data_IF_030576936886
#
_entry.id   IF_030576936886
#
_cell.length_a   1.000
_cell.length_b   1.000
_cell.length_c   1.000
_cell.angle_alpha   90.00
_cell.angle_beta   90.00
_cell.angle_gamma   90.00
#
_symmetry.space_group_name_H-M   'P 1'
#
loop_
_entity.id
_entity.type
_entity.pdbx_description
1 polymer ?
#
# COMPACT_ATOMS: atom_id res chain seq x y z
N UNK A 1 -8.20 -15.45 8.64
CA UNK A 1 -8.51 -14.04 9.26
C UNK A 1 -9.60 -14.17 9.87
N UNK A 2 -9.63 -12.96 11.11
CA UNK A 2 -10.81 -12.86 11.64
C UNK A 2 -11.36 -11.25 11.01
N UNK A 3 -12.30 -10.62 10.44
CA UNK A 3 -12.49 -9.14 10.67
C UNK A 3 -12.67 -8.57 12.27
N UNK A 4 -12.37 -7.79 12.07
CA UNK A 4 -12.30 -6.11 12.80
C UNK A 4 -12.69 -5.33 12.40
N UNK A 5 -13.43 -3.98 13.52
CA UNK A 5 -13.60 -3.13 13.14
C UNK A 5 -13.00 -1.72 13.71
N UNK A 6 -12.10 -0.71 13.67
CA UNK A 6 -11.73 0.56 14.86
C UNK A 6 -12.59 1.79 14.15
N UNK A 7 -13.03 2.08 15.34
CA UNK A 7 -14.01 3.29 15.02
C UNK A 7 -12.91 4.61 15.45
N UNK A 8 -13.44 4.98 14.41
CA UNK A 8 -12.54 6.84 13.65
C UNK A 8 -13.33 7.95 14.01
N UNK A 9 -13.32 9.24 14.30
CA UNK A 9 -14.12 10.41 13.76
C UNK A 9 -14.57 10.29 12.88
N UNK A 10 -13.85 9.64 11.91
CA UNK A 10 -14.35 10.22 10.21
C UNK A 10 -15.03 8.44 9.85
N UNK A 11 -15.31 7.75 10.42
CA UNK A 11 -15.59 6.45 10.03
C UNK A 11 -14.93 5.33 10.95
N UNK A 12 -15.74 3.76 9.89
CA UNK A 12 -15.53 2.86 10.52
C UNK A 12 -13.69 2.67 9.06
N UNK A 13 -12.91 1.73 10.05
CA UNK A 13 -11.77 0.98 9.88
C UNK A 13 -11.74 -0.73 9.73
N UNK A 14 -11.87 -1.28 8.54
CA UNK A 14 -12.02 -2.49 8.56
C UNK A 14 -10.72 -3.14 8.82
N UNK A 15 -10.51 -4.19 9.21
CA UNK A 15 -9.55 -4.98 9.06
C UNK A 15 -9.70 -6.33 9.47
N UNK A 16 -8.30 -7.02 9.06
CA UNK A 16 -8.51 -8.68 9.46
C UNK A 16 -7.08 -8.94 9.69
N UNK A 17 -7.41 -9.80 10.93
CA UNK A 17 -5.93 -10.70 11.50
C UNK A 17 -6.03 -11.98 11.48
N UNK A 18 -4.74 -12.39 11.60
CA UNK A 18 -4.98 -13.69 12.01
C UNK A 18 -3.29 -14.27 13.36
N UNK A 19 -3.90 -15.08 14.40
CA UNK A 19 -2.72 -15.44 15.45
C UNK A 19 -2.13 -16.69 14.88
N UNK A 20 -1.07 -16.72 15.37
CA UNK A 20 0.19 -17.82 15.68
C UNK A 20 0.28 -18.25 17.07
N UNK A 21 0.24 -19.80 17.53
CA UNK A 21 0.55 -19.83 18.80
C UNK A 21 2.03 -19.58 18.89
N UNK A 22 3.16 -19.17 18.15
CA UNK A 22 4.28 -18.96 18.43
C UNK A 22 4.22 -17.33 18.63
N UNK A 23 4.59 -16.80 20.04
CA UNK A 23 4.35 -15.36 20.36
C UNK A 23 5.24 -14.41 19.52
N UNK A 24 7.10 -14.93 19.82
CA UNK A 24 8.06 -14.77 19.45
C UNK A 24 8.63 -13.99 17.70
N UNK A 25 7.63 -14.72 16.85
CA UNK A 25 7.13 -14.61 15.32
C UNK A 25 7.21 -12.99 14.54
N UNK A 26 7.61 -12.81 13.66
CA UNK A 26 7.14 -11.55 13.26
C UNK A 26 5.89 -11.16 12.87
N UNK A 27 5.50 -9.76 12.20
CA UNK A 27 4.11 -9.44 12.66
C UNK A 27 3.94 -8.66 11.10
N UNK A 28 3.39 -9.30 10.49
CA UNK A 28 3.38 -8.67 8.82
C UNK A 28 2.11 -8.53 8.38
N UNK A 29 2.36 -6.76 8.34
CA UNK A 29 1.65 -6.11 8.21
C UNK A 29 1.08 -5.62 6.65
N UNK A 30 0.31 -5.84 5.98
CA UNK A 30 -0.11 -5.88 4.28
C UNK A 30 -1.48 -4.33 4.23
N UNK A 31 -0.69 -3.22 3.45
CA UNK A 31 -1.28 -2.23 3.13
C UNK A 31 -1.50 -2.03 1.91
N UNK A 32 -2.77 -2.14 1.18
CA UNK A 32 -3.30 -1.98 0.11
C UNK A 32 -2.93 -0.60 -0.38
N UNK A 33 -2.71 -0.70 -1.84
CA UNK A 33 -3.00 0.62 -3.01
C UNK A 33 -4.01 1.20 -2.42
N UNK A 34 -3.95 2.17 -3.94
CA UNK A 34 -5.24 3.68 -3.46
C UNK A 34 -6.47 2.58 -4.82
N UNK A 35 -7.80 3.03 -3.86
CA UNK A 35 -8.78 2.46 -4.88
C UNK A 35 -8.62 0.23 -4.35
N UNK A 36 -7.71 0.07 -3.91
CA UNK A 36 -7.78 -1.36 -3.88
C UNK A 36 -8.17 -1.98 -2.50
N UNK A 37 -8.32 -3.10 -2.11
CA UNK A 37 -8.77 -3.67 -0.97
C UNK A 37 -8.03 -4.76 0.03
N UNK A 38 -8.52 -4.93 0.63
CA UNK A 38 -7.43 -6.44 1.50
C UNK A 38 -7.45 -7.55 0.45
N UNK A 39 -8.13 -7.94 -0.37
CA UNK A 39 -8.23 -8.95 -1.43
C UNK A 39 -6.95 -8.88 -2.60
N UNK A 40 -6.25 -7.96 -2.19
CA UNK A 40 -4.80 -7.58 -3.26
C UNK A 40 -3.80 -8.05 -2.47
N UNK A 41 -3.82 -8.89 -1.68
CA UNK A 41 -3.31 -9.49 -0.65
C UNK A 41 -3.68 -10.83 -0.66
N UNK A 42 -4.74 -11.05 -1.20
CA UNK A 42 -4.86 -12.28 -1.11
C UNK A 42 -4.38 -13.75 -0.89
N UNK A 43 -2.98 -13.66 -1.92
CA UNK A 43 -2.20 -14.81 -2.50
C UNK A 43 -0.70 -14.47 -1.19
N UNK A 44 -0.65 -13.41 -0.80
CA UNK A 44 -0.05 -13.15 0.03
C UNK A 44 -0.70 -13.99 1.89
N UNK A 45 -1.76 -13.72 2.38
CA UNK A 45 -2.22 -14.23 3.18
C UNK A 45 -2.53 -15.71 3.21
N UNK A 46 -2.77 -16.01 1.87
CA UNK A 46 -2.39 -17.98 1.74
C UNK A 46 -1.29 -18.63 2.37
N UNK A 47 -0.33 -17.90 1.81
CA UNK A 47 1.09 -17.87 2.08
C UNK A 47 1.58 -17.89 3.48
N UNK A 48 1.45 -16.88 4.46
CA UNK A 48 1.48 -16.51 5.52
C UNK A 48 0.89 -16.58 6.46
N UNK A 49 -0.84 -16.58 6.25
CA UNK A 49 -1.75 -16.85 7.78
C UNK A 49 -1.24 -18.55 8.74
N UNK A 50 -0.67 -19.21 7.84
CA UNK A 50 -0.26 -20.36 8.93
C UNK A 50 1.01 -20.35 9.44
N UNK A 51 1.95 -19.52 9.06
CA UNK A 51 3.24 -19.10 9.28
C UNK A 51 3.56 -17.77 10.34
N UNK A 52 3.27 -16.51 10.20
CA UNK A 52 2.71 -15.61 10.99
C UNK A 52 1.78 -14.94 11.79
N UNK A 53 1.64 -14.16 12.21
CA UNK A 53 0.63 -13.32 12.66
C UNK A 53 0.59 -12.01 11.54
N UNK A 54 -0.14 -11.88 10.85
CA UNK A 54 -0.59 -11.49 9.67
C UNK A 54 -1.98 -10.43 10.04
N UNK A 55 -1.84 -9.19 9.61
CA UNK A 55 -2.82 -7.88 9.63
C UNK A 55 -2.72 -7.60 7.87
N UNK A 56 -3.97 -7.43 7.40
CA UNK A 56 -4.85 -6.23 6.43
C UNK A 56 -5.68 -5.97 6.72
N UNK A 57 -6.31 -4.68 5.75
CA UNK A 57 -6.96 -3.94 6.16
C UNK A 57 -7.58 -3.34 5.15
N UNK A 58 -8.48 -2.80 4.85
CA UNK A 58 -9.54 -1.85 4.02
C UNK A 58 -8.81 -0.65 4.81
N UNK A 59 -7.85 0.04 3.38
CA UNK A 59 -7.61 1.06 4.12
C UNK A 59 -8.85 2.03 4.00
N UNK A 60 -8.69 3.49 5.49
CA UNK A 60 -9.62 4.86 5.79
C UNK A 60 -9.97 4.85 4.15
N UNK A 61 -11.82 4.96 3.86
CA UNK A 61 -12.71 5.25 2.94
C UNK A 61 -12.13 4.14 1.47
N UNK A 62 -11.82 3.25 1.72
CA UNK A 62 -12.03 2.03 0.83
C UNK A 62 -12.41 1.04 1.27
N UNK A 63 -13.44 -0.21 0.15
CA UNK A 63 -14.51 -0.76 0.08
C UNK A 63 -14.95 -1.08 1.60
N UNK A 64 -14.97 -1.78 2.55
CA UNK A 64 -15.46 -2.03 3.59
C UNK A 64 -15.40 -0.53 4.69
N UNK A 65 -14.45 -0.11 4.49
CA UNK A 65 -14.23 0.89 5.26
C UNK A 65 -14.66 2.19 5.10
N UNK A 66 -15.83 2.33 4.19
CA UNK A 66 -16.97 3.18 3.63
C UNK A 66 -18.19 2.88 4.15
N UNK A 67 -19.08 4.06 4.37
CA UNK A 67 -18.59 5.43 4.21
C UNK A 67 -17.39 6.33 5.57
N UNK A 68 -16.76 7.27 4.67
CA UNK A 68 -15.76 7.49 5.50
C UNK A 68 -15.29 9.21 5.07
N UNK A 69 -15.32 10.00 6.17
CA UNK A 69 -15.17 11.64 6.18
C UNK A 69 -13.80 11.59 5.50
N UNK A 70 -13.90 11.86 3.86
CA UNK A 70 -12.03 12.51 3.64
C UNK A 70 -11.35 13.41 3.38
N UNK A 71 -10.96 14.00 4.92
CA UNK A 71 -10.68 15.14 6.06
C UNK A 71 -9.31 14.94 6.41
N UNK A 72 -8.81 13.59 6.19
CA UNK A 72 -7.62 13.39 6.91
C UNK A 72 -6.25 13.48 5.99
N UNK A 73 -5.21 13.53 6.64
CA UNK A 73 -3.61 13.28 5.94
C UNK A 73 -3.29 12.05 5.86
N UNK A 74 -2.36 11.99 5.31
CA UNK A 74 -1.57 10.51 5.39
C UNK A 74 -1.14 9.97 6.51
N UNK A 75 -0.33 11.07 7.34
CA UNK A 75 0.06 10.94 8.77
C UNK A 75 -0.74 10.51 9.84
N UNK A 76 -2.07 10.74 9.25
CA UNK A 76 -3.63 10.66 10.45
C UNK A 76 -3.52 9.12 9.62
N UNK A 77 -3.65 8.15 8.33
CA UNK A 77 -3.72 6.90 8.28
C UNK A 77 -2.29 6.36 8.81
N UNK A 78 -1.42 6.68 9.18
CA UNK A 78 -0.05 5.65 10.02
C UNK A 78 -0.56 6.39 11.15
N UNK A 79 -1.05 7.09 12.37
CA UNK A 79 -1.30 6.73 13.49
C UNK A 79 -2.47 6.38 13.61
N UNK A 80 -3.53 6.11 12.82
CA UNK A 80 -5.14 4.98 12.95
C UNK A 80 -4.37 3.63 12.61
N UNK A 81 -3.42 3.55 12.09
CA UNK A 81 -2.53 2.28 12.14
C UNK A 81 -1.72 1.67 13.25
N UNK A 82 -1.22 2.79 13.27
CA UNK A 82 -0.16 2.86 14.90
C UNK A 82 -1.54 1.90 16.11
N UNK A 83 -2.33 3.21 16.30
CA UNK A 83 -3.81 2.69 17.03
C UNK A 83 -3.97 1.53 17.07
N UNK A 84 -4.31 0.66 15.96
CA UNK A 84 -4.84 -0.54 15.62
C UNK A 84 -4.12 -1.36 16.26
N UNK A 85 -2.45 -1.52 15.69
CA UNK A 85 -1.74 -2.34 15.52
C UNK A 85 -1.32 -2.89 17.52
N UNK A 86 -1.40 -1.23 17.80
CA UNK A 86 -1.10 -1.39 19.38
C UNK A 86 -2.33 -2.16 20.12
N UNK A 87 -3.40 -1.84 19.75
CA UNK A 87 -4.86 -2.70 20.18
C UNK A 87 -4.65 -3.98 20.33
N UNK A 88 -4.45 -4.66 18.85
CA UNK A 88 -4.04 -5.97 18.69
C UNK A 88 -2.50 -7.07 18.84
N UNK A 89 -2.23 -5.94 19.82
CA UNK A 89 -0.47 -5.93 20.28
C UNK A 89 0.38 -6.96 19.58
N UNK A 90 0.44 -5.85 18.21
CA UNK A 90 1.55 -6.02 16.91
C UNK A 90 2.29 -4.46 17.51
N UNK A 91 3.23 -5.15 18.17
CA UNK A 91 4.39 -4.51 18.73
C UNK A 91 5.55 -3.91 17.59
N UNK A 92 6.58 -4.58 17.01
CA UNK A 92 7.17 -4.20 15.99
C UNK A 92 6.95 -4.81 14.68
N UNK A 93 6.30 -4.42 13.99
CA UNK A 93 5.35 -5.16 12.71
C UNK A 93 6.75 -4.61 11.74
N UNK A 94 6.99 -5.62 10.57
CA UNK A 94 7.25 -5.76 9.29
C UNK A 94 6.03 -5.39 8.72
N UNK A 95 5.78 -4.00 7.87
CA UNK A 95 4.75 -3.58 6.95
C UNK A 95 5.53 -3.75 5.54
N UNK A 96 4.93 -4.21 4.65
CA UNK A 96 4.53 -4.75 3.34
C UNK A 96 3.32 -4.02 2.85
N UNK A 97 3.97 -2.57 1.74
CA UNK A 97 2.91 -1.85 1.63
C UNK A 97 3.09 -1.72 0.29
N UNK A 98 1.85 -2.48 -0.61
CA UNK A 98 1.43 -1.70 -2.30
C UNK A 98 1.10 -0.27 -2.79
N UNK A 99 2.47 -0.09 -3.29
CA UNK A 99 1.57 1.65 -3.84
C UNK A 99 1.30 2.47 -2.60
N UNK A 100 -0.01 2.93 -2.89
CA UNK A 100 -0.14 4.12 -2.05
C UNK A 100 0.08 3.49 -0.47
N UNK A 101 -0.03 2.17 -0.15
CA UNK A 101 0.31 1.24 0.74
C UNK A 101 1.68 1.40 1.54
N UNK A 102 2.51 1.55 0.90
CA UNK A 102 4.36 1.61 0.47
C UNK A 102 4.12 2.87 1.30
N UNK A 103 3.34 4.52 0.77
CA UNK A 103 3.51 5.87 1.51
C UNK A 103 2.99 5.73 2.87
N UNK A 104 1.68 5.02 2.67
CA UNK A 104 1.44 4.84 4.69
C UNK A 104 2.48 4.31 5.69
N UNK A 105 3.09 3.04 5.01
CA UNK A 105 4.52 2.55 5.78
C UNK A 105 5.61 3.42 6.00
N UNK A 106 5.81 4.25 4.26
CA UNK A 106 6.78 5.60 4.95
C UNK A 106 6.64 6.17 6.42
N UNK A 107 5.20 6.85 5.76
CA UNK A 107 4.19 7.83 6.73
C UNK A 107 4.75 7.10 8.32
N UNK A 108 4.20 5.78 8.19
CA UNK A 108 4.66 5.47 9.45
C UNK A 108 5.62 5.37 10.37
N UNK A 109 6.84 4.71 9.50
CA UNK A 109 8.07 4.87 9.63
C UNK A 109 8.82 6.98 10.20
N UNK A 110 8.22 7.56 9.28
CA UNK A 110 8.41 8.72 9.50
C UNK A 110 8.07 9.23 11.29
N UNK A 111 6.56 8.65 11.75
CA UNK A 111 6.14 8.76 13.05
C UNK A 111 6.75 7.75 13.98
N UNK A 112 6.61 6.70 14.19
CA UNK A 112 7.04 5.91 14.73
C UNK A 112 8.18 5.24 14.34
N UNK A 113 9.66 5.61 14.20
CA UNK A 113 10.52 5.06 13.65
C UNK A 113 11.66 3.95 14.71
N UNK A 114 10.96 4.29 15.90
CA UNK A 114 11.72 2.76 16.88
C UNK A 114 10.60 1.41 17.04
N UNK A 115 9.34 1.73 16.40
CA UNK A 115 8.42 0.64 16.32
C UNK A 115 8.27 -0.39 15.24
N UNK A 116 8.98 -0.06 14.05
CA UNK A 116 9.24 -0.27 12.76
C UNK A 116 10.03 -1.64 12.92
N UNK A 117 10.02 -3.39 12.37
CA UNK A 117 11.10 -3.94 12.42
C UNK A 117 11.87 -4.30 11.15
N UNK A 118 10.69 -4.02 10.15
CA UNK A 118 11.34 -4.11 8.78
C UNK A 118 10.34 -3.24 7.58
N UNK A 119 10.88 -3.06 6.42
CA UNK A 119 9.84 -2.42 5.65
C UNK A 119 9.97 -3.57 3.90
N UNK A 120 8.38 -3.29 3.75
CA UNK A 120 8.78 -4.26 1.99
C UNK A 120 8.17 -2.89 1.35
N UNK A 121 8.96 -1.92 0.41
CA UNK A 121 8.08 -1.41 -0.77
C UNK A 121 7.65 -2.04 -1.89
N UNK A 122 6.12 -2.59 -2.23
CA UNK A 122 5.88 -3.12 -3.35
C UNK A 122 5.49 -2.32 -3.76
N UNK A 123 6.17 -2.24 -5.78
CA UNK A 123 5.68 -1.08 -6.77
C UNK A 123 5.52 0.45 -6.07
N UNK A 124 5.75 0.79 -4.90
CA UNK A 124 5.46 1.86 -4.50
C UNK A 124 6.64 2.94 -4.98
N UNK A 125 6.57 4.31 -4.56
CA UNK A 125 8.32 4.95 -4.54
C UNK A 125 8.23 5.92 -3.47
N UNK A 126 9.10 6.46 -3.30
CA UNK A 126 10.00 7.35 -1.81
C UNK A 126 9.00 8.78 -1.91
N UNK A 127 8.88 8.99 -0.72
CA UNK A 127 7.79 9.97 -0.29
C UNK A 127 8.54 11.04 -0.09
N UNK A 128 10.10 11.26 -0.04
CA UNK A 128 10.49 12.40 -0.01
C UNK A 128 10.45 13.58 -1.26
N UNK A 129 10.40 14.57 -0.65
CA UNK A 129 10.60 15.65 -2.13
C UNK A 129 11.40 15.91 -3.06
N UNK A 130 12.58 15.56 -3.18
CA UNK A 130 13.76 15.34 -3.75
C UNK A 130 13.86 14.42 -4.93
N UNK A 131 12.43 13.50 -4.66
CA UNK A 131 12.45 12.44 -5.79
C UNK A 131 11.09 12.84 -6.85
N UNK A 132 10.39 14.12 -6.53
CA UNK A 132 9.69 14.08 -7.58
C UNK A 132 9.70 16.04 -7.66
N UNK A 133 8.73 15.77 -8.95
CA UNK A 133 8.70 17.56 -9.43
C UNK A 133 8.03 18.37 -9.05
N UNK A 134 7.72 19.83 -9.07
CA UNK A 134 6.42 20.87 -8.54
C UNK A 134 5.29 20.35 -9.89
N UNK A 135 5.96 19.87 -10.46
CA UNK A 135 4.83 19.84 -11.57
C UNK A 135 3.78 17.90 -11.36
N UNK A 136 4.49 17.32 -11.14
CA UNK A 136 3.96 16.07 -10.46
C UNK A 136 3.27 16.40 -9.27
N UNK A 137 3.61 17.44 -8.42
CA UNK A 137 2.95 17.52 -7.27
C UNK A 137 1.52 18.03 -7.80
N UNK A 138 1.41 19.55 -8.26
CA UNK A 138 0.82 20.26 -8.37
C UNK A 138 -0.13 19.20 -9.83
N UNK A 139 -0.28 18.25 -10.53
CA UNK A 139 -0.79 16.76 -11.57
C UNK A 139 -1.80 16.62 -10.43
N UNK A 140 -1.11 15.66 -9.08
CA UNK A 140 -1.59 14.72 -8.11
C UNK A 140 -2.62 15.19 -7.53
N UNK A 141 -2.54 16.57 -6.82
CA UNK A 141 -3.52 17.53 -6.29
C UNK A 141 -4.96 17.75 -7.07
N UNK A 142 -5.05 17.36 -8.91
CA UNK A 142 -5.84 17.81 -9.26
C UNK A 142 -6.30 16.60 -10.37
N UNK A 143 -6.18 15.12 -9.14
CA UNK A 143 -6.72 14.08 -10.28
C UNK A 143 -8.53 14.13 -9.83
N UNK A 144 -9.42 14.52 -9.08
CA UNK A 144 -10.13 14.09 -8.62
C UNK A 144 -11.56 14.44 -9.86
N UNK A 145 -10.87 15.36 -10.53
CA UNK A 145 -11.83 16.07 -11.84
C UNK A 145 -11.79 15.49 -13.07
N UNK A 146 -10.44 14.78 -13.14
CA UNK A 146 -9.94 13.50 -14.10
C UNK A 146 -10.90 12.21 -13.91
N UNK A 147 -10.59 11.66 -12.61
CA UNK A 147 -11.44 10.53 -12.19
C UNK A 147 -13.06 10.67 -12.58
N UNK A 148 -13.74 11.67 -12.09
CA UNK A 148 -14.94 12.13 -12.41
C UNK A 148 -15.46 12.37 -13.58
N UNK A 149 -14.49 12.63 -14.85
CA UNK A 149 -15.36 12.83 -15.99
C UNK A 149 -14.94 11.55 -17.19
N UNK A 150 -13.62 10.80 -16.64
CA UNK A 150 -13.01 9.67 -17.34
C UNK A 150 -14.10 8.83 -17.46
N UNK A 151 -14.63 8.14 -18.39
CA UNK A 151 -15.55 7.25 -18.71
C UNK A 151 -15.66 6.10 -18.15
N UNK A 152 -16.35 5.64 -16.78
CA UNK A 152 -15.54 4.23 -16.16
C UNK A 152 -15.77 3.14 -16.60
N UNK A 153 -16.11 3.20 -17.78
CA UNK A 153 -15.65 1.94 -18.77
C UNK A 153 -14.24 2.03 -18.70
N UNK A 154 -13.85 2.86 -19.26
CA UNK A 154 -12.20 3.24 -19.83
C UNK A 154 -11.83 2.87 -18.43
N UNK A 155 -11.81 3.77 -17.61
CA UNK A 155 -11.37 4.01 -15.60
C UNK A 155 -11.37 2.45 -15.79
N UNK A 156 -12.34 1.19 -15.71
CA UNK A 156 -11.88 0.00 -15.33
C UNK A 156 -11.16 -0.63 -16.13
N UNK A 157 -11.28 -0.57 -17.02
CA UNK A 157 -10.50 -1.63 -18.18
C UNK A 157 -8.98 -1.13 -17.75
N UNK A 158 -8.39 0.68 -17.51
CA UNK A 158 -7.43 0.90 -17.66
C UNK A 158 -6.77 0.65 -16.22
N UNK A 159 -7.49 0.70 -15.22
CA UNK A 159 -7.51 0.26 -14.07
C UNK A 159 -7.13 -1.21 -13.23
N UNK A 160 -7.58 -2.26 -14.14
CA UNK A 160 -7.49 -3.47 -14.63
C UNK A 160 -5.95 -3.86 -15.60
N UNK A 161 -5.73 -3.36 -16.65
CA UNK A 161 -4.95 -3.76 -17.47
C UNK A 161 -3.63 -2.79 -17.21
N UNK A 162 -4.11 -1.80 -17.18
CA UNK A 162 -2.68 -0.66 -16.65
C UNK A 162 -1.85 -1.39 -15.75
N UNK A 163 -2.29 -1.66 -14.41
CA UNK A 163 -1.73 -1.91 -13.53
C UNK A 163 -1.02 -3.77 -13.09
N UNK A 164 -2.02 -4.65 -14.18
CA UNK A 164 -2.03 -6.15 -14.23
C UNK A 164 -1.35 -6.58 -15.62
N UNK A 165 -0.58 -7.33 -15.18
CA UNK A 165 -0.04 -8.23 -16.67
C UNK A 165 -0.63 -9.57 -17.03
N UNK A 166 -0.98 -10.28 -15.70
CA UNK A 166 -1.61 -11.66 -15.91
C UNK A 166 -2.96 -11.71 -15.76
N UNK A 167 -3.71 -12.49 -16.42
CA UNK A 167 -5.46 -12.54 -16.33
C UNK A 167 -5.83 -12.72 -14.80
N UNK A 168 -4.77 -13.72 -13.57
CA UNK A 168 -5.85 -13.35 -12.10
C UNK A 168 -5.43 -12.27 -11.95
N UNK A 169 -4.35 -11.14 -11.81
CA UNK A 169 -4.23 -9.85 -11.57
C UNK A 169 -5.35 -9.00 -12.15
N UNK A 170 -5.55 -9.30 -13.12
CA UNK A 170 -6.11 -7.94 -13.99
C UNK A 170 -7.91 -8.66 -13.77
N UNK A 171 -8.20 -9.68 -13.47
CA UNK A 171 -9.66 -10.35 -12.52
C UNK A 171 -9.98 -10.03 -11.59
N UNK A 172 -9.02 -10.22 -10.70
CA UNK A 172 -8.42 -9.51 -9.19
C UNK A 172 -9.03 -7.97 -8.97
N UNK A 173 -8.56 -7.00 -9.63
CA UNK A 173 -8.35 -5.58 -9.85
C UNK A 173 -9.57 -5.19 -10.38
N UNK A 174 -10.50 -6.41 -11.38
CA UNK A 174 -11.79 -5.89 -11.91
C UNK A 174 -12.57 -5.77 -10.73
N UNK A 175 -12.56 -7.12 -9.65
CA UNK A 175 -13.65 -7.49 -8.84
C UNK A 175 -13.77 -6.52 -7.69
N UNK A 176 -11.86 -5.77 -7.35
CA UNK A 176 -11.92 -4.93 -6.39
C UNK A 176 -12.37 -3.49 -7.16
N UNK A 177 -12.58 -3.00 -8.20
CA UNK A 177 -12.96 -1.73 -8.60
C UNK A 177 -14.71 -2.27 -9.07
N UNK A 178 -15.01 -3.18 -9.31
CA UNK A 178 -16.74 -3.30 -9.20
C UNK A 178 -17.11 -3.03 -8.05
N UNK A 179 -16.68 -2.79 -6.44
CA UNK A 179 -17.09 -2.00 -5.39
C UNK A 179 -17.61 -0.55 -5.73
N UNK A 180 -16.93 0.08 -6.57
CA UNK A 180 -17.55 1.34 -7.10
C UNK A 180 -18.22 1.18 -8.06
N UNK A 181 -19.08 0.32 -8.79
CA UNK A 181 -19.57 0.34 -9.86
C UNK A 181 -21.18 0.98 -9.82
N UNK A 182 -21.63 1.52 -10.23
CA UNK A 182 -22.61 2.83 -10.17
C UNK A 182 -22.83 4.00 -9.16
N UNK A 183 -21.46 3.80 -8.81
CA UNK A 183 -20.51 4.94 -7.71
C UNK A 183 -19.29 5.76 -8.22
N UNK A 184 -19.51 6.39 -9.37
CA UNK A 184 -17.82 6.94 -9.66
C UNK A 184 -17.48 7.98 -9.16
N UNK A 185 -18.94 8.57 -8.42
CA UNK A 185 -18.09 9.89 -7.85
C UNK A 185 -17.47 9.41 -6.59
N UNK A 186 -17.39 8.37 -5.43
CA UNK A 186 -17.75 7.70 -4.76
C UNK A 186 -15.75 7.41 -5.10
N UNK A 187 -15.51 7.02 -6.49
CA UNK A 187 -13.85 6.64 -6.79
C UNK A 187 -13.72 7.42 -6.80
N UNK A 188 -14.16 9.00 -7.90
CA UNK A 188 -13.06 9.98 -8.03
C UNK A 188 -13.11 10.79 -6.49
N UNK A 189 -13.69 10.79 -5.96
CA UNK A 189 -13.14 11.68 -4.44
C UNK A 189 -11.89 10.86 -3.93
N UNK A 190 -12.16 9.96 -4.03
CA UNK A 190 -10.97 8.83 -2.85
C UNK A 190 -9.99 8.66 -3.58
N UNK A 191 -9.67 8.61 -4.85
CA UNK A 191 -8.82 9.10 -5.85
C UNK A 191 -7.72 10.08 -5.80
N UNK A 192 -9.03 11.11 -6.03
CA UNK A 192 -8.33 12.58 -6.18
C UNK A 192 -8.11 13.00 -4.00
N UNK A 193 -8.62 12.46 -3.61
CA UNK A 193 -8.64 13.16 -2.09
C UNK A 193 -6.96 11.75 -1.61
N UNK A 194 -6.88 10.55 -2.07
CA UNK A 194 -5.46 9.98 -1.72
C UNK A 194 -4.18 10.50 -2.60
N UNK A 195 -4.34 10.85 -3.41
CA UNK A 195 -3.53 11.74 -4.21
C UNK A 195 -3.02 12.94 -3.72
N UNK A 196 -4.20 14.09 -3.67
CA UNK A 196 -3.68 15.32 -3.00
C UNK A 196 -3.01 14.93 -1.22
N UNK A 197 -3.15 14.13 -0.58
CA UNK A 197 -2.89 13.94 0.66
C UNK A 197 -1.25 13.59 0.40
N UNK A 198 -1.00 12.49 -0.45
CA UNK A 198 0.33 11.92 -0.66
C UNK A 198 1.21 13.22 -1.29
N UNK A 199 0.50 14.08 -2.00
CA UNK A 199 1.27 15.08 -2.87
C UNK A 199 1.44 16.70 -1.35
N UNK A 200 0.87 16.69 -0.91
CA UNK A 200 0.92 17.47 0.41
C UNK A 200 2.08 16.77 1.65
N UNK A 201 2.20 15.69 1.70
CA UNK A 201 3.24 14.64 2.58
C UNK A 201 4.21 14.73 1.73
N UNK A 202 4.45 14.91 0.49
CA UNK A 202 5.72 15.27 0.15
C UNK A 202 6.43 16.86 -0.07
N UNK A 203 5.46 17.30 0.13
CA UNK A 203 5.69 18.95 -0.27
C UNK A 203 5.88 19.47 1.47
N UNK A 204 5.43 18.55 2.35
CA UNK A 204 6.09 18.82 3.57
C UNK A 204 7.35 18.69 3.63
N UNK A 205 7.98 17.74 3.37
CA UNK A 205 9.64 17.16 2.65
C UNK A 205 9.80 16.83 4.57
N UNK A 206 9.09 15.98 5.42
CA UNK A 206 9.79 16.18 6.85
C UNK A 206 11.05 15.24 6.33
N UNK A 207 12.08 15.32 7.68
CA UNK A 207 13.52 14.61 7.42
C UNK A 207 12.82 13.00 7.26
N UNK A 208 13.56 12.02 6.50
CA UNK A 208 13.20 10.84 6.21
C UNK A 208 14.16 10.04 6.14
N UNK A 209 14.51 8.97 6.88
CA UNK A 209 15.66 8.20 6.83
C UNK A 209 14.14 6.24 6.56
N UNK A 210 14.81 5.23 6.00
CA UNK A 210 14.41 4.40 6.70
C UNK A 210 14.93 3.76 8.11
N UNK A 211 14.21 3.17 9.00
CA UNK A 211 14.48 3.70 10.23
C UNK A 211 15.11 1.76 10.66
N UNK A 212 15.14 0.93 9.56
CA UNK A 212 14.86 -0.42 9.87
C UNK A 212 15.12 -1.08 8.49
N UNK A 213 15.71 -2.01 8.33
CA UNK A 213 15.74 -2.90 6.99
C UNK A 213 14.97 -2.91 6.64
N UNK A 214 15.11 -2.60 4.92
CA UNK A 214 14.05 -2.56 4.04
C UNK A 214 14.65 -3.28 2.84
N UNK A 215 13.37 -3.66 1.79
CA UNK A 215 13.33 -4.05 0.48
C UNK A 215 12.40 -3.15 -0.32
N UNK A 216 13.43 -2.89 -2.12
CA UNK A 216 12.20 -2.22 -2.48
C UNK A 216 11.94 -3.86 -3.18
N UNK A 217 10.47 -3.64 -3.84
CA UNK A 217 9.94 -4.67 -4.99
C UNK A 217 9.50 -3.51 -6.12
N UNK A 218 9.95 -3.89 -7.90
CA UNK A 218 8.63 -3.45 -8.48
C UNK A 218 9.28 -4.30 -9.73
N UNK A 219 7.54 -4.20 -10.30
CA UNK A 219 7.49 -5.16 -11.68
C UNK A 219 8.61 -4.29 -12.79
N UNK A 220 9.09 -5.13 -13.50
CA UNK A 220 9.69 -4.61 -14.56
C UNK A 220 8.54 -3.95 -15.91
N UNK A 221 7.49 -4.30 -15.65
CA UNK A 221 6.39 -3.70 -16.66
C UNK A 221 5.39 -2.82 -15.55
N UNK A 222 5.78 -2.09 -14.63
CA UNK A 222 4.98 -0.98 -14.07
C UNK A 222 5.03 0.23 -15.14
N UNK A 223 3.87 0.67 -15.49
CA UNK A 223 3.20 2.00 -15.71
C UNK A 223 2.25 2.79 -14.91
N UNK A 224 2.16 2.21 -13.63
CA UNK A 224 2.06 3.62 -13.32
C UNK A 224 2.62 5.13 -12.52
N UNK A 225 2.70 5.95 -13.13
CA UNK A 225 3.29 6.95 -13.01
C UNK A 225 4.53 6.91 -13.70
N UNK A 226 5.46 7.16 -12.51
CA UNK A 226 7.05 7.17 -12.44
C UNK A 226 7.46 6.29 -11.85
N UNK A 227 6.47 5.82 -11.22
CA UNK A 227 6.98 4.47 -9.72
C UNK A 227 8.59 4.01 -10.74
N UNK A 228 8.92 2.96 -11.55
CA UNK A 228 10.10 2.61 -12.21
C UNK A 228 11.43 3.17 -12.43
N UNK A 229 11.08 4.58 -12.54
CA UNK A 229 12.02 5.44 -12.12
C UNK A 229 12.48 5.79 -10.97
N UNK A 230 11.55 6.20 -10.10
CA UNK A 230 11.45 6.33 -8.72
C UNK A 230 11.96 5.54 -7.68
N UNK A 231 12.00 4.81 -7.87
CA UNK A 231 12.90 3.26 -7.02
C UNK A 231 13.95 2.73 -7.63
N UNK A 232 14.45 3.27 -8.80
CA UNK A 232 15.62 3.31 -9.63
C UNK A 232 16.67 4.51 -8.68
N UNK A 233 15.97 5.21 -8.94
CA UNK A 233 16.62 6.54 -8.26
C UNK A 233 16.90 6.45 -6.45
N UNK A 234 15.96 5.87 -5.71
CA UNK A 234 15.71 5.49 -4.52
C UNK A 234 16.73 4.69 -4.26
N UNK A 235 16.78 3.18 -4.92
CA UNK A 235 17.61 2.21 -4.20
C UNK A 235 19.23 2.87 -5.18
N UNK A 236 19.63 3.72 -5.57
CA UNK A 236 20.71 4.70 -6.34
C UNK A 236 21.05 5.35 -4.74
N UNK A 237 20.00 6.18 -4.43
CA UNK A 237 20.80 7.02 -3.17
C UNK A 237 20.50 6.38 -1.54
N UNK A 238 19.63 5.70 -1.44
CA UNK A 238 19.75 4.88 0.17
C UNK A 238 20.41 3.60 0.20
N UNK A 239 20.64 3.19 -1.13
CA UNK A 239 21.29 1.87 -1.10
C UNK A 239 20.59 0.67 -0.69
N UNK A 240 19.33 1.05 -0.19
CA UNK A 240 18.16 0.09 -0.08
C UNK A 240 18.19 -1.20 -1.09
N UNK A 241 18.48 -2.36 -0.90
CA UNK A 241 18.04 -3.59 -1.78
C UNK A 241 16.77 -3.37 -2.60
N UNK A 242 17.20 -3.78 -3.75
CA UNK A 242 16.01 -3.75 -4.72
C UNK A 242 15.86 -4.55 -5.64
N UNK A 243 14.51 -5.52 -5.79
CA UNK A 243 14.25 -6.69 -6.73
C UNK A 243 13.47 -6.04 -7.82
N UNK A 244 14.08 -6.62 -8.71
CA UNK A 244 12.95 -6.47 -10.11
C UNK A 244 12.32 -7.56 -10.45
N UNK A 245 11.07 -7.69 -10.50
CA UNK A 245 9.89 -8.53 -10.84
C UNK A 245 9.68 -8.57 -12.31
N UNK A 246 9.83 -9.74 -13.17
CA UNK A 246 10.12 -9.59 -14.57
C UNK A 246 9.00 -10.04 -15.05
N UNK A 247 8.22 -9.60 -15.83
CA UNK A 247 6.90 -9.89 -16.69
C UNK A 247 5.93 -9.08 -15.32
N UNK A 248 6.21 -7.98 -14.77
CA UNK A 248 5.13 -7.95 -13.55
C UNK A 248 4.74 -6.65 -13.85
N UNK A 249 3.78 -6.20 -13.82
CA UNK A 249 2.89 -4.66 -13.84
C UNK A 249 3.20 -3.90 -12.25
N UNK A 250 2.28 -3.24 -12.36
CA UNK A 250 2.27 -2.11 -10.91
C UNK A 250 1.66 -3.06 -9.82
N UNK A 251 0.99 -4.54 -9.78
CA UNK A 251 0.88 -4.95 -9.11
C UNK A 251 1.20 -6.31 -9.31
N UNK A 252 2.71 -6.38 -8.85
CA UNK A 252 3.75 -7.36 -8.75
C UNK A 252 3.15 -8.47 -7.95
N UNK A 253 2.83 -8.09 -7.16
CA UNK A 253 2.32 -9.17 -6.03
C UNK A 253 0.97 -10.25 -6.19
N UNK A 254 0.65 -9.40 -7.41
CA UNK A 254 -0.43 -10.32 -8.12
C UNK A 254 -0.37 -11.36 -9.33
N UNK A 255 0.70 -10.56 -9.96
CA UNK A 255 1.14 -10.99 -11.52
C UNK A 255 2.23 -12.19 -10.81
N UNK A 256 2.97 -12.23 -9.94
CA UNK A 256 3.75 -12.91 -9.61
C UNK A 256 3.82 -13.57 -7.90
N UNK A 257 3.01 -13.92 -7.69
CA UNK A 257 2.89 -13.52 -6.14
C UNK A 257 3.41 -14.88 -5.33
N UNK A 258 3.93 -16.20 -6.18
CA UNK A 258 5.11 -17.06 -5.71
C UNK A 258 6.77 -16.45 -5.82
N UNK A 259 6.65 -15.35 -6.17
CA UNK A 259 7.94 -14.84 -6.70
C UNK A 259 8.45 -13.57 -5.47
N UNK A 260 7.04 -12.57 -5.17
CA UNK A 260 6.77 -11.70 -4.41
C UNK A 260 6.62 -12.39 -2.69
N UNK A 261 5.93 -13.46 -2.22
CA UNK A 261 5.79 -14.09 -1.45
C UNK A 261 7.00 -14.96 -1.28
N UNK A 262 8.05 -15.62 -1.75
CA UNK A 262 9.50 -15.69 -1.19
C UNK A 262 10.31 -14.60 -1.53
N UNK A 263 10.83 -13.85 -1.63
CA UNK A 263 11.28 -12.41 -1.15
C UNK A 263 10.70 -11.60 -0.13
N UNK A 264 9.24 -11.93 0.19
CA UNK A 264 9.40 -11.44 1.40
C UNK A 264 9.66 -11.98 2.74
N UNK A 265 8.95 -13.37 2.62
CA UNK A 265 9.64 -14.74 3.59
C UNK A 265 11.55 -14.83 3.75
N UNK A 266 11.88 -14.70 2.57
CA UNK A 266 13.65 -14.90 2.77
C UNK A 266 13.55 -13.23 3.35
N UNK A 267 13.43 -12.21 3.48
CA UNK A 267 13.27 -10.68 4.07
C UNK A 267 13.43 -11.02 5.41
N UNK A 268 11.90 -11.60 6.21
CA UNK A 268 11.60 -11.28 7.22
C UNK A 268 12.11 -12.23 8.15
N UNK A 269 12.42 -13.89 7.51
CA UNK A 269 13.75 -14.60 7.70
C UNK A 269 15.08 -13.97 8.27
N UNK A 270 16.01 -13.30 7.78
CA UNK A 270 17.01 -12.32 7.77
C UNK A 270 17.10 -11.34 8.66
N UNK A 271 16.06 -11.15 9.25
CA UNK A 271 15.09 -9.76 10.46
C UNK A 271 15.52 -10.81 11.66
N UNK A 272 15.24 -12.35 11.92
CA UNK A 272 15.37 -12.57 13.07
C UNK A 272 16.72 -13.30 13.01
N UNK A 273 17.61 -13.50 12.53
CA UNK A 273 19.10 -13.64 12.67
C UNK A 273 19.81 -12.88 13.55
#
# INVERSE_FOLDING_TARGET
>A
MTEHIYHTSCGPIHYWINRVAEQEKPQLVFLPGLTADHRLFDKQIEYFEGKYPVFVWDAPGHASSWPFELTFTLMDKARWLDEILLQEGFSAPVIIGQSMGGYVGQAYAQQFPDKLRGFVSVDSAPLQRQYVTGMELWLLKRMEPVYRHYPWKWLLKDGTRGVATTDYGRRLMHDIMMVYDGDQERYAKLSGHGFRILAEAMEADLPYEVPCPALLVCGDKDRAGSTVRYNKAWHRKSGIPMEWIAGAGHNSNTDKPDVVNKLIDTFVQGLTQ
#
